data_IF_004338108896
#
_entry.id   IF_004338108896
#
_cell.length_a   1.000
_cell.length_b   1.000
_cell.length_c   1.000
_cell.angle_alpha   90.00
_cell.angle_beta   90.00
_cell.angle_gamma   90.00
#
_symmetry.space_group_name_H-M   'P 1'
#
loop_
_entity.id
_entity.type
_entity.pdbx_description
1 polymer ?
#
# COMPACT_ATOMS: atom_id res chain seq x y z
N UNK A 1 62.62 1.37 25.18
CA UNK A 1 61.36 -0.13 25.21
C UNK A 1 60.04 0.09 24.39
N UNK A 2 59.21 -1.00 24.02
CA UNK A 2 59.90 -1.99 23.71
C UNK A 2 59.27 -2.55 22.25
N UNK A 3 59.86 -3.29 21.29
CA UNK A 3 59.79 -4.09 19.97
C UNK A 3 59.05 -5.61 21.20
N UNK A 4 57.18 -5.70 20.60
CA UNK A 4 56.64 -6.64 20.40
C UNK A 4 57.11 -7.65 18.95
N UNK A 5 57.34 -8.85 19.05
CA UNK A 5 57.52 -9.72 18.28
C UNK A 5 56.24 -10.24 17.34
N UNK A 6 56.61 -11.04 16.00
CA UNK A 6 55.53 -11.53 15.13
C UNK A 6 55.61 -12.81 15.31
N UNK A 7 55.21 -12.98 15.31
CA UNK A 7 54.97 -15.06 15.36
C UNK A 7 54.13 -15.57 14.03
N UNK A 8 54.99 -16.39 13.50
CA UNK A 8 55.05 -17.23 12.41
C UNK A 8 54.27 -18.28 12.99
N UNK A 9 53.13 -18.21 12.07
CA UNK A 9 52.26 -19.61 12.52
C UNK A 9 52.81 -20.84 10.77
N UNK A 10 53.23 -21.86 11.20
CA UNK A 10 53.64 -22.80 10.06
C UNK A 10 52.88 -23.04 9.43
N UNK A 11 52.74 -23.62 7.91
CA UNK A 11 51.68 -24.43 7.44
C UNK A 11 51.70 -25.74 7.38
N UNK A 12 51.13 -26.63 7.69
CA UNK A 12 51.02 -28.28 7.06
C UNK A 12 49.52 -28.50 7.57
N UNK A 13 48.74 -29.28 7.08
CA UNK A 13 48.98 -29.77 5.35
C UNK A 13 47.71 -30.44 4.77
N UNK A 14 47.74 -30.66 3.52
CA UNK A 14 46.17 -30.91 3.03
C UNK A 14 45.92 -32.40 3.36
N UNK A 15 44.63 -32.35 4.26
CA UNK A 15 43.79 -33.87 3.37
C UNK A 15 42.62 -34.19 3.82
N UNK A 16 41.67 -32.96 2.90
CA UNK A 16 40.51 -33.25 2.50
C UNK A 16 39.88 -34.49 1.89
N UNK A 17 39.67 -35.12 3.30
CA UNK A 17 38.74 -36.70 2.92
C UNK A 17 37.03 -35.87 3.54
N UNK A 18 36.09 -36.00 2.49
CA UNK A 18 34.75 -35.45 2.94
C UNK A 18 33.77 -36.61 3.69
N UNK A 19 34.05 -36.46 5.04
CA UNK A 19 33.57 -37.18 6.02
C UNK A 19 32.13 -36.70 5.86
N UNK A 20 31.20 -36.75 4.85
CA UNK A 20 29.64 -36.26 4.96
C UNK A 20 28.91 -37.10 5.83
N UNK A 21 28.62 -36.44 6.78
CA UNK A 21 27.45 -37.24 8.00
C UNK A 21 25.91 -37.59 7.06
N UNK A 22 25.60 -38.33 7.42
CA UNK A 22 24.03 -38.58 6.68
C UNK A 22 23.32 -38.22 8.23
N UNK A 23 22.50 -37.74 7.94
CA UNK A 23 21.32 -37.03 8.78
C UNK A 23 20.48 -38.31 9.22
N UNK A 24 20.36 -38.24 10.98
CA UNK A 24 20.63 -39.14 11.88
C UNK A 24 18.64 -40.02 11.30
N UNK A 25 17.84 -40.39 10.62
CA UNK A 25 16.53 -40.98 10.61
C UNK A 25 16.28 -40.56 11.81
N UNK A 26 16.11 -41.44 13.21
CA UNK A 26 15.76 -41.19 13.99
C UNK A 26 15.41 -39.91 14.43
N UNK A 27 16.66 -38.92 14.69
CA UNK A 27 16.53 -38.10 15.54
C UNK A 27 16.66 -36.30 14.87
N UNK A 28 16.68 -36.68 13.43
CA UNK A 28 16.09 -35.64 12.42
C UNK A 28 17.57 -34.59 12.84
N UNK A 29 18.58 -34.99 13.02
CA UNK A 29 19.61 -34.41 13.24
C UNK A 29 21.19 -34.99 12.24
N UNK A 30 21.94 -33.78 12.48
CA UNK A 30 23.00 -34.05 11.84
C UNK A 30 24.05 -34.47 13.16
N UNK A 31 25.00 -35.56 13.37
CA UNK A 31 25.74 -35.89 14.28
C UNK A 31 26.75 -35.02 14.57
N UNK A 32 27.03 -34.95 15.80
CA UNK A 32 28.42 -33.84 16.00
C UNK A 32 29.61 -34.31 15.64
N UNK A 33 29.93 -35.23 15.28
CA UNK A 33 31.12 -36.38 15.53
C UNK A 33 30.79 -37.30 14.38
N UNK A 34 31.61 -37.55 13.32
CA UNK A 34 32.14 -38.49 12.46
C UNK A 34 32.39 -39.60 12.95
N UNK A 35 31.24 -40.62 13.82
CA UNK A 35 32.27 -41.75 14.52
C UNK A 35 32.64 -43.24 13.63
N UNK A 36 32.69 -42.78 12.53
CA UNK A 36 33.13 -43.79 11.42
C UNK A 36 34.99 -43.44 11.21
N UNK A 37 35.17 -42.49 11.40
CA UNK A 37 36.58 -41.61 11.28
C UNK A 37 37.45 -42.36 11.79
N UNK A 38 38.81 -43.05 11.34
CA UNK A 38 39.77 -44.17 11.56
C UNK A 38 40.81 -43.43 12.90
N UNK A 39 40.68 -42.22 13.29
CA UNK A 39 41.09 -41.23 14.26
C UNK A 39 40.30 -41.15 15.19
N UNK A 40 38.75 -41.79 15.68
CA UNK A 40 38.13 -42.03 16.94
C UNK A 40 37.86 -42.98 17.81
N UNK A 41 38.76 -42.28 18.96
CA UNK A 41 38.74 -43.56 20.06
C UNK A 41 37.91 -44.49 20.14
N UNK A 42 38.14 -45.97 19.92
CA UNK A 42 37.45 -46.86 19.74
C UNK A 42 36.39 -46.75 21.52
N UNK A 43 36.88 -46.55 22.72
CA UNK A 43 36.40 -46.28 23.63
C UNK A 43 35.23 -45.11 23.67
N UNK A 44 35.38 -44.22 22.78
CA UNK A 44 34.56 -43.20 23.35
C UNK A 44 33.18 -43.36 22.22
N UNK A 45 33.66 -44.41 21.07
CA UNK A 45 31.89 -44.85 20.21
C UNK A 45 31.78 -45.96 20.34
N UNK A 46 32.53 -46.45 21.80
CA UNK A 46 31.58 -47.65 22.44
C UNK A 46 30.61 -46.73 23.75
N UNK A 47 31.30 -45.81 24.35
CA UNK A 47 30.17 -44.89 25.17
C UNK A 47 29.38 -44.54 24.61
N UNK A 48 29.49 -43.31 23.54
CA UNK A 48 28.44 -42.63 22.62
C UNK A 48 27.27 -43.65 22.35
N UNK A 49 27.94 -45.04 21.55
CA UNK A 49 26.49 -45.79 21.20
C UNK A 49 25.73 -46.64 22.87
N UNK A 50 26.76 -46.97 23.83
CA UNK A 50 26.08 -47.03 25.00
C UNK A 50 24.62 -45.80 25.80
N UNK A 51 25.20 -44.27 25.27
CA UNK A 51 24.84 -43.36 25.58
C UNK A 51 23.12 -43.32 24.77
N UNK A 52 23.29 -43.23 23.76
CA UNK A 52 22.39 -43.74 22.20
C UNK A 52 21.73 -44.79 22.73
N UNK A 53 21.87 -45.78 23.25
CA UNK A 53 20.96 -46.95 23.42
C UNK A 53 20.13 -47.08 24.89
N UNK A 54 20.52 -45.93 25.77
CA UNK A 54 20.34 -45.57 26.79
C UNK A 54 18.94 -44.49 26.61
N UNK A 55 19.32 -43.16 25.90
CA UNK A 55 18.22 -42.57 25.72
C UNK A 55 16.89 -42.93 25.22
N UNK A 56 17.23 -44.07 23.83
CA UNK A 56 16.32 -44.84 23.25
C UNK A 56 15.44 -45.72 23.66
N UNK A 57 15.63 -46.18 25.24
CA UNK A 57 15.28 -47.03 25.91
C UNK A 57 14.38 -46.08 26.85
N UNK A 58 14.80 -44.81 26.79
CA UNK A 58 13.94 -44.09 28.01
C UNK A 58 12.86 -42.87 27.29
N UNK A 59 13.17 -43.30 25.81
CA UNK A 59 12.03 -42.88 25.11
C UNK A 59 10.69 -43.56 24.77
N UNK A 60 11.36 -44.91 24.92
CA UNK A 60 9.91 -45.84 24.53
C UNK A 60 10.24 -45.93 22.94
N UNK A 61 11.74 -46.01 22.03
CA UNK A 61 11.73 -46.05 21.06
C UNK A 61 12.15 -47.30 21.13
N UNK A 62 11.92 -48.18 20.10
CA UNK A 62 12.53 -49.77 20.09
C UNK A 62 13.42 -50.08 19.00
N UNK A 63 14.65 -50.08 18.76
CA UNK A 63 15.19 -49.48 17.34
C UNK A 63 15.03 -51.37 17.00
N UNK A 64 15.02 -52.13 17.31
CA UNK A 64 14.43 -53.39 16.65
C UNK A 64 13.09 -53.52 15.84
N UNK A 65 12.28 -52.69 15.80
CA UNK A 65 10.88 -52.46 15.12
C UNK A 65 11.26 -52.17 13.70
N UNK A 66 11.39 -52.82 13.09
CA UNK A 66 11.03 -52.27 11.30
C UNK A 66 10.13 -51.57 11.50
N UNK A 67 9.95 -50.35 11.35
CA UNK A 67 9.21 -49.41 11.16
C UNK A 67 8.87 -49.66 9.41
N UNK A 68 7.48 -50.49 9.32
CA UNK A 68 6.73 -50.29 8.25
C UNK A 68 6.57 -49.29 7.76
N UNK A 69 7.40 -48.78 6.53
CA UNK A 69 6.90 -47.55 6.00
C UNK A 69 5.86 -47.96 5.33
N UNK A 70 4.95 -46.59 6.04
CA UNK A 70 3.59 -46.51 5.55
C UNK A 70 3.23 -46.66 4.14
N UNK A 71 2.87 -47.64 3.35
CA UNK A 71 2.93 -47.95 1.89
C UNK A 71 1.46 -47.10 1.67
N UNK A 72 1.72 -45.92 1.25
CA UNK A 72 0.35 -44.86 0.71
C UNK A 72 -0.07 -46.29 0.03
N UNK A 73 -1.52 -46.32 0.02
CA UNK A 73 -2.31 -46.50 -0.79
C UNK A 73 -2.01 -46.41 -2.83
N UNK A 74 -1.87 -47.92 -3.12
CA UNK A 74 -1.13 -46.93 -4.51
C UNK A 74 -2.66 -47.61 -5.18
N UNK A 75 -3.36 -46.41 -5.32
CA UNK A 75 -4.60 -46.56 -6.23
C UNK A 75 -3.28 -45.80 -8.08
N UNK A 76 -4.05 -46.56 -8.52
CA UNK A 76 -3.27 -46.76 -9.93
C UNK A 76 -4.37 -45.90 -10.79
N UNK A 77 -3.73 -45.08 -11.67
CA UNK A 77 -4.69 -43.74 -12.87
C UNK A 77 -4.77 -42.22 -11.71
N UNK A 78 -3.61 -41.43 -12.28
CA UNK A 78 -3.85 -41.23 -13.74
C UNK A 78 -2.26 -40.70 -14.75
N UNK A 79 -2.34 -40.76 -15.78
CA UNK A 79 -1.04 -40.85 -17.01
C UNK A 79 -0.76 -39.99 -17.19
N UNK A 80 -1.22 -38.54 -16.42
CA UNK A 80 -1.42 -36.84 -16.33
C UNK A 80 -0.03 -36.23 -15.56
N UNK A 81 0.66 -35.53 -16.65
CA UNK A 81 1.30 -34.47 -16.36
C UNK A 81 1.17 -33.61 -14.55
N UNK A 82 1.92 -34.22 -13.74
CA UNK A 82 1.57 -33.38 -12.16
C UNK A 82 1.90 -31.57 -12.59
N UNK A 83 0.79 -31.13 -13.22
CA UNK A 83 0.82 -29.55 -13.28
C UNK A 83 0.73 -28.99 -11.70
N UNK A 84 2.43 -27.75 -12.07
CA UNK A 84 2.46 -27.41 -10.85
C UNK A 84 1.14 -26.99 -9.98
N UNK A 85 0.65 -27.18 -8.45
CA UNK A 85 -0.68 -26.81 -8.24
C UNK A 85 -0.79 -25.39 -7.68
N UNK A 86 -0.68 -24.53 -8.95
CA UNK A 86 -1.35 -23.10 -8.81
C UNK A 86 -2.04 -22.85 -7.97
N UNK A 87 -1.21 -22.15 -6.87
CA UNK A 87 -1.85 -21.62 -5.86
C UNK A 87 -3.13 -20.12 -6.40
N UNK A 88 -4.32 -21.12 -6.09
CA UNK A 88 -5.30 -20.35 -6.78
C UNK A 88 -5.89 -18.80 -6.94
N UNK A 89 -4.99 -18.30 -5.59
CA UNK A 89 -4.81 -17.01 -5.85
C UNK A 89 -4.04 -16.09 -6.38
N UNK A 90 -3.23 -17.01 -7.57
CA UNK A 90 -1.98 -16.04 -7.99
C UNK A 90 -2.82 -16.41 -9.68
N UNK A 91 -3.44 -17.70 -10.14
CA UNK A 91 -3.94 -17.91 -10.85
C UNK A 91 -5.25 -17.15 -11.05
N UNK A 92 -5.96 -16.45 -10.01
CA UNK A 92 -6.40 -15.69 -9.87
C UNK A 92 -6.07 -14.48 -10.75
N UNK A 93 -5.22 -13.94 -9.99
CA UNK A 93 -4.28 -12.69 -10.41
C UNK A 93 -4.04 -12.45 -11.97
N UNK A 94 -3.32 -13.91 -12.34
CA UNK A 94 -2.63 -14.37 -13.78
C UNK A 94 -3.92 -14.20 -15.10
N UNK A 95 -4.99 -14.71 -14.41
CA UNK A 95 -6.46 -14.57 -15.01
C UNK A 95 -6.79 -13.12 -15.73
N UNK A 96 -6.86 -12.29 -14.21
CA UNK A 96 -7.87 -11.09 -14.00
C UNK A 96 -6.74 -9.65 -14.54
N UNK A 97 -5.19 -9.73 -14.62
CA UNK A 97 -4.58 -9.53 -15.00
C UNK A 97 -4.69 -8.48 -15.84
N UNK A 98 -4.92 -8.89 -17.08
CA UNK A 98 -5.10 -8.20 -18.14
C UNK A 98 -6.76 -7.21 -18.35
N UNK A 99 -7.64 -7.85 -17.40
CA UNK A 99 -9.08 -7.11 -17.61
C UNK A 99 -8.98 -5.85 -16.34
N UNK A 100 -8.26 -6.21 -15.29
CA UNK A 100 -7.98 -4.71 -14.35
C UNK A 100 -7.05 -3.88 -15.10
N UNK A 101 -6.02 -3.95 -16.06
CA UNK A 101 -5.19 -3.00 -16.70
C UNK A 101 -6.09 -2.19 -17.94
N UNK A 102 -6.76 -2.97 -18.31
CA UNK A 102 -7.59 -2.82 -19.33
C UNK A 102 -9.04 -1.62 -18.74
N UNK A 103 -9.33 -1.87 -17.86
CA UNK A 103 -10.52 -1.18 -16.95
C UNK A 103 -9.22 0.25 -15.99
N UNK A 104 -8.46 0.32 -15.73
CA UNK A 104 -7.73 0.76 -15.34
C UNK A 104 -6.75 2.32 -16.73
N UNK A 105 -6.80 1.48 -17.83
CA UNK A 105 -6.69 2.62 -18.34
C UNK A 105 -8.14 3.29 -19.49
N UNK A 106 -9.62 2.86 -19.24
CA UNK A 106 -10.35 3.29 -19.17
C UNK A 106 -10.41 4.09 -18.66
N UNK A 107 -10.58 4.11 -17.05
CA UNK A 107 -10.45 5.14 -15.78
C UNK A 107 -9.74 6.29 -15.93
N UNK A 108 -8.03 6.08 -16.86
CA UNK A 108 -6.98 6.61 -16.65
C UNK A 108 -7.49 7.32 -18.03
N UNK A 109 -8.15 6.90 -19.49
CA UNK A 109 -8.45 7.77 -20.38
C UNK A 109 -10.04 9.12 -20.18
N UNK A 110 -10.61 8.43 -19.18
CA UNK A 110 -12.00 9.13 -19.00
C UNK A 110 -11.27 10.48 -18.11
N UNK A 111 -10.57 10.15 -17.03
CA UNK A 111 -9.98 11.66 -16.39
C UNK A 111 -9.31 12.59 -17.33
N UNK A 112 -8.28 11.71 -18.21
CA UNK A 112 -8.03 12.89 -19.75
C UNK A 112 -9.04 13.70 -20.41
N UNK A 113 -9.77 12.86 -20.53
CA UNK A 113 -10.58 13.52 -21.27
C UNK A 113 -11.59 14.77 -20.36
N UNK A 114 -11.51 14.44 -19.20
CA UNK A 114 -12.83 15.42 -18.32
C UNK A 114 -11.77 16.01 -17.88
N UNK A 115 -10.37 16.31 -17.25
CA UNK A 115 -9.78 17.00 -16.78
C UNK A 115 -9.53 18.38 -18.35
N UNK A 116 -9.44 18.39 -19.43
CA UNK A 116 -9.80 19.19 -20.49
C UNK A 116 -10.56 19.89 -20.85
N UNK A 117 -11.74 19.50 -19.69
CA UNK A 117 -13.24 19.97 -19.76
C UNK A 117 -13.49 20.48 -18.32
N UNK A 118 -13.31 20.13 -17.27
CA UNK A 118 -13.66 20.81 -15.87
C UNK A 118 -12.33 21.29 -15.40
N UNK A 119 -11.75 22.55 -15.58
CA UNK A 119 -10.91 22.93 -13.92
C UNK A 119 -11.83 23.53 -13.57
N UNK A 120 -12.54 23.39 -12.82
CA UNK A 120 -13.59 23.90 -11.70
C UNK A 120 -12.26 25.42 -11.01
N UNK A 121 -12.08 26.23 -11.50
CA UNK A 121 -11.68 28.08 -11.32
C UNK A 121 -13.65 28.60 -11.12
N UNK A 122 -13.62 28.60 -9.71
CA UNK A 122 -14.37 29.50 -9.16
C UNK A 122 -14.89 31.03 -10.48
N UNK A 123 -15.38 31.21 -10.93
CA UNK A 123 -15.94 32.43 -11.50
C UNK A 123 -16.18 33.31 -10.43
N UNK A 124 -15.93 34.60 -10.88
CA UNK A 124 -16.51 35.90 -9.78
C UNK A 124 -17.75 35.34 -9.27
N UNK A 125 -18.86 35.15 -10.69
CA UNK A 125 -20.02 34.70 -10.10
C UNK A 125 -20.65 33.61 -9.50
N UNK A 126 -19.84 32.94 -9.76
CA UNK A 126 -20.41 31.65 -8.92
C UNK A 126 -19.29 31.59 -7.35
N UNK A 127 -18.76 32.30 -7.28
CA UNK A 127 -18.00 32.84 -5.83
C UNK A 127 -18.81 33.40 -5.03
N UNK A 128 -19.64 34.67 -5.91
CA UNK A 128 -20.95 35.34 -5.25
C UNK A 128 -21.68 34.76 -4.78
N UNK A 129 -22.38 33.48 -5.56
CA UNK A 129 -23.27 32.91 -4.98
C UNK A 129 -22.94 32.27 -3.96
N UNK A 130 -21.55 31.07 -3.76
CA UNK A 130 -21.07 30.56 -2.64
C UNK A 130 -20.97 31.48 -1.48
N UNK A 131 -21.01 32.60 -1.62
CA UNK A 131 -20.73 33.32 -0.21
C UNK A 131 -22.19 33.90 0.15
N UNK A 132 -22.99 33.88 -0.87
CA UNK A 132 -24.74 34.15 -0.31
C UNK A 132 -25.05 32.88 0.18
N UNK A 133 -24.80 31.62 -0.41
CA UNK A 133 -25.31 30.80 0.61
C UNK A 133 -24.40 30.14 1.52
N UNK A 134 -23.11 30.51 1.71
CA UNK A 134 -22.38 30.52 3.00
C UNK A 134 -22.86 31.56 4.18
N UNK A 135 -23.15 32.67 3.57
CA UNK A 135 -24.14 33.32 4.48
C UNK A 135 -25.22 33.10 5.21
N UNK A 136 -26.31 32.70 4.12
CA UNK A 136 -27.24 31.75 5.09
C UNK A 136 -26.92 30.42 5.88
N UNK A 137 -26.04 29.83 5.20
CA UNK A 137 -25.84 28.61 6.41
C UNK A 137 -25.02 29.05 8.01
N UNK A 138 -24.31 30.23 7.90
CA UNK A 138 -23.90 31.29 8.99
C UNK A 138 -25.23 31.50 10.02
N UNK A 139 -25.69 32.30 9.20
CA UNK A 139 -27.12 32.88 9.98
C UNK A 139 -27.96 31.40 10.68
N UNK A 140 -28.45 30.75 9.91
CA UNK A 140 -29.17 29.47 10.39
C UNK A 140 -28.31 28.70 11.32
N UNK A 141 -26.84 28.56 11.42
CA UNK A 141 -26.53 27.44 12.67
C UNK A 141 -26.01 28.02 13.59
N UNK A 142 -25.95 29.76 13.66
CA UNK A 142 -26.15 30.79 14.51
C UNK A 142 -27.44 30.95 15.07
N UNK A 143 -28.65 31.05 14.81
CA UNK A 143 -29.72 30.81 15.21
C UNK A 143 -30.28 29.66 15.53
N UNK A 144 -29.50 28.51 15.36
CA UNK A 144 -30.08 27.29 16.24
C UNK A 144 -29.07 26.97 17.18
N UNK A 145 -28.37 27.80 17.17
CA UNK A 145 -27.16 27.46 18.32
C UNK A 145 -26.19 26.14 17.86
N UNK A 146 -26.01 25.97 16.37
CA UNK A 146 -24.90 24.57 16.53
C UNK A 146 -23.79 25.10 15.89
N UNK A 147 -23.71 26.19 16.19
CA UNK A 147 -21.73 27.19 15.93
C UNK A 147 -22.00 27.64 17.00
N UNK A 148 -20.78 28.05 17.60
CA UNK A 148 -20.75 28.92 18.83
C UNK A 148 -20.51 30.10 18.12
N UNK A 149 -21.05 31.25 17.99
CA UNK A 149 -20.90 32.73 17.60
C UNK A 149 -19.54 33.52 18.61
N UNK A 150 -18.28 32.97 17.80
CA UNK A 150 -17.17 33.24 18.33
C UNK A 150 -16.60 34.84 17.64
N UNK A 151 -15.68 35.74 17.83
CA UNK A 151 -15.86 36.97 17.04
C UNK A 151 -15.05 36.92 15.62
N UNK A 152 -14.70 35.80 15.46
CA UNK A 152 -13.93 35.26 14.14
C UNK A 152 -15.18 35.25 13.06
N UNK A 153 -15.95 34.59 13.78
CA UNK A 153 -17.41 34.19 12.66
C UNK A 153 -18.20 35.45 13.07
N UNK A 154 -18.08 36.32 13.75
CA UNK A 154 -19.21 37.58 13.76
C UNK A 154 -19.09 38.78 12.77
N UNK A 155 -17.68 38.56 12.75
CA UNK A 155 -16.56 39.38 11.88
C UNK A 155 -16.84 39.01 10.63
N UNK A 156 -16.87 37.86 9.89
CA UNK A 156 -17.34 37.07 8.54
C UNK A 156 -18.67 37.42 8.55
N UNK A 157 -19.56 37.09 9.46
CA UNK A 157 -20.93 37.32 8.97
C UNK A 157 -21.45 38.87 8.87
N UNK A 158 -20.71 39.93 9.46
CA UNK A 158 -21.00 41.44 8.93
C UNK A 158 -20.47 42.18 7.95
N UNK A 159 -19.37 40.89 7.85
CA UNK A 159 -18.72 41.36 6.62
C UNK A 159 -19.89 40.95 4.62
N UNK A 160 -20.45 39.46 5.05
CA UNK A 160 -21.41 39.34 4.35
C UNK A 160 -22.77 39.90 4.47
N UNK A 161 -22.84 40.42 5.23
CA UNK A 161 -24.16 41.72 5.25
C UNK A 161 -23.96 42.39 4.42
N UNK A 162 -22.84 43.00 4.47
CA UNK A 162 -22.77 44.45 3.65
C UNK A 162 -22.16 43.79 1.91
N UNK A 163 -22.28 42.74 1.48
CA UNK A 163 -21.50 42.23 0.70
C UNK A 163 -23.86 42.25 -0.44
N UNK A 164 -23.79 43.05 -1.06
CA UNK A 164 -25.12 42.78 -1.58
C UNK A 164 -24.71 41.88 -3.37
N UNK A 165 -25.76 40.40 -2.81
CA UNK A 165 -25.50 39.85 -4.46
C UNK A 165 -27.04 39.69 -4.53
N UNK A 166 -27.62 40.08 -6.07
CA UNK A 166 -29.01 40.43 -6.19
C UNK A 166 -29.57 39.08 -5.86
N UNK A 167 -30.38 38.77 -4.92
CA UNK A 167 -31.51 38.21 -4.98
C UNK A 167 -31.61 37.21 -6.33
N UNK A 168 -32.42 37.74 -7.51
CA UNK A 168 -32.43 37.13 -8.36
C UNK A 168 -31.92 36.15 -9.25
N UNK A 169 -30.34 35.77 -8.71
CA UNK A 169 -29.74 35.08 -9.56
C UNK A 169 -29.63 33.53 -9.03
N UNK A 170 -30.79 33.74 -8.00
CA UNK A 170 -31.12 31.98 -7.33
C UNK A 170 -31.77 31.12 -8.25
N UNK A 171 -30.70 29.82 -8.02
CA UNK A 171 -31.32 28.91 -8.85
C UNK A 171 -31.83 27.97 -7.66
N UNK A 172 -33.35 28.21 -7.76
CA UNK A 172 -34.08 27.12 -7.09
C UNK A 172 -33.86 26.22 -6.05
N UNK A 173 -32.41 24.98 -6.89
CA UNK A 173 -31.88 23.83 -6.58
C UNK A 173 -30.37 23.57 -6.36
N UNK A 174 -30.13 24.87 -5.73
CA UNK A 174 -28.36 25.00 -5.19
C UNK A 174 -28.39 24.75 -4.01
N UNK A 175 -27.90 23.85 -3.22
CA UNK A 175 -27.99 23.50 -1.68
C UNK A 175 -26.73 23.85 -1.98
N UNK A 176 -26.17 24.58 -0.38
CA UNK A 176 -24.91 24.07 0.18
C UNK A 176 -24.08 23.19 0.94
N UNK A 177 -22.85 22.37 0.71
CA UNK A 177 -22.32 21.60 1.04
C UNK A 177 -22.00 21.71 2.41
N UNK A 178 -22.57 21.30 3.30
CA UNK A 178 -22.71 21.59 4.54
C UNK A 178 -21.42 21.04 5.37
N UNK A 179 -20.18 19.89 4.65
CA UNK A 179 -19.39 19.63 5.34
C UNK A 179 -18.62 20.40 4.70
N UNK A 180 -18.23 20.63 3.55
CA UNK A 180 -17.72 22.08 3.20
C UNK A 180 -17.53 23.21 4.18
N UNK A 181 -18.56 23.52 4.33
CA UNK A 181 -19.35 25.04 5.23
C UNK A 181 -18.28 24.75 6.00
N UNK A 182 -18.66 23.79 7.33
CA UNK A 182 -18.23 23.50 8.72
C UNK A 182 -17.10 23.25 8.65
N UNK A 183 -16.07 22.98 7.61
CA UNK A 183 -14.58 22.48 7.16
C UNK A 183 -14.26 24.53 7.52
N UNK A 184 -15.37 25.11 6.37
CA UNK A 184 -14.76 26.63 6.55
C UNK A 184 -14.89 27.30 7.59
N UNK A 185 -15.82 27.74 8.19
CA UNK A 185 -16.01 27.59 9.62
C UNK A 185 -14.83 27.34 10.99
N UNK A 186 -14.82 25.94 10.87
CA UNK A 186 -13.45 25.79 11.79
C UNK A 186 -12.01 26.20 11.34
N UNK A 187 -11.81 26.25 10.07
CA UNK A 187 -10.97 27.29 9.27
C UNK A 187 -10.73 28.31 9.73
N UNK A 188 -11.66 29.48 9.63
CA UNK A 188 -12.26 31.09 10.68
C UNK A 188 -11.29 30.49 11.99
N UNK A 189 -11.96 29.62 12.51
CA UNK A 189 -11.29 29.59 13.83
C UNK A 189 -9.86 29.60 14.12
N UNK A 190 -8.89 29.29 13.19
CA UNK A 190 -7.57 29.14 13.52
C UNK A 190 -7.04 30.52 13.25
N UNK A 191 -5.26 30.48 13.63
CA UNK A 191 -4.33 31.86 13.44
C UNK A 191 -4.88 32.41 12.28
N UNK A 192 -4.51 32.07 10.98
CA UNK A 192 -4.65 31.91 9.81
C UNK A 192 -5.67 32.89 9.39
N UNK A 193 -7.22 33.16 9.96
CA UNK A 193 -8.51 33.89 10.11
C UNK A 193 -8.58 34.70 10.27
N UNK A 194 -8.12 35.24 11.62
CA UNK A 194 -8.36 36.37 12.72
C UNK A 194 -8.33 37.36 11.86
N UNK A 195 -7.30 37.64 10.74
CA UNK A 195 -7.34 38.74 9.95
C UNK A 195 -7.77 39.36 8.77
N UNK A 196 -8.88 38.22 8.80
CA UNK A 196 -9.95 38.87 7.24
C UNK A 196 -10.62 39.91 7.72
N UNK A 197 -10.20 40.99 6.40
CA UNK A 197 -10.83 42.78 6.59
C UNK A 197 -11.80 43.12 6.04
N UNK A 198 -11.71 42.06 4.33
CA UNK A 198 -12.73 42.21 3.29
C UNK A 198 -13.25 41.04 2.69
N UNK A 199 -14.34 41.31 1.55
CA UNK A 199 -14.61 40.18 1.23
C UNK A 199 -13.87 39.77 0.28
N UNK A 200 -12.76 40.59 -0.90
CA UNK A 200 -12.18 39.77 -1.14
C UNK A 200 -10.89 39.36 -0.82
N UNK A 201 -10.31 39.23 0.29
CA UNK A 201 -9.34 38.56 0.77
C UNK A 201 -10.45 37.37 1.34
N UNK A 202 -11.48 37.15 1.80
CA UNK A 202 -12.33 35.84 1.63
C UNK A 202 -12.49 35.29 1.06
N UNK A 203 -12.60 35.86 -0.39
CA UNK A 203 -12.44 35.16 -1.74
C UNK A 203 -11.68 34.38 -2.24
N UNK A 204 -10.58 35.58 -2.24
CA UNK A 204 -9.23 35.11 -2.17
C UNK A 204 -8.64 33.74 -1.45
N UNK A 205 -9.30 33.60 -0.52
CA UNK A 205 -8.91 32.45 0.54
C UNK A 205 -9.75 30.94 0.52
N UNK A 206 -11.00 30.99 -0.17
CA UNK A 206 -11.41 30.24 -0.68
C UNK A 206 -11.01 29.64 -1.99
N UNK A 207 -10.51 30.69 -2.74
CA UNK A 207 -10.08 30.48 -4.27
C UNK A 207 -8.67 29.92 -3.50
N UNK A 208 -7.70 30.10 -2.80
CA UNK A 208 -6.38 29.41 -2.41
C UNK A 208 -6.62 28.67 -1.91
N UNK A 209 -6.20 27.35 -2.60
CA UNK A 209 -5.99 26.05 -2.16
C UNK A 209 -4.94 26.33 -1.08
N UNK A 210 -5.38 25.35 -0.03
CA UNK A 210 -3.99 24.79 0.60
C UNK A 210 -2.88 23.86 0.12
N UNK A 211 -1.79 24.69 0.76
CA UNK A 211 -0.50 24.24 0.23
C UNK A 211 -0.34 22.57 0.67
N UNK A 212 0.53 22.10 -0.42
CA UNK A 212 0.44 20.88 -0.43
C UNK A 212 1.87 20.17 0.79
N UNK A 213 1.76 19.14 1.00
CA UNK A 213 2.98 18.66 2.13
C UNK A 213 3.89 18.76 1.45
N UNK A 214 5.27 19.30 2.31
CA UNK A 214 6.25 18.88 1.43
C UNK A 214 6.99 17.75 1.93
N UNK A 215 7.12 17.09 3.45
CA UNK A 215 8.16 16.19 3.59
C UNK A 215 7.44 15.00 3.80
N UNK A 216 7.71 13.83 4.27
CA UNK A 216 6.92 12.47 3.97
C UNK A 216 5.90 12.82 5.30
N UNK A 217 6.95 12.61 6.37
CA UNK A 217 6.04 12.80 7.38
C UNK A 217 4.16 13.21 7.26
N UNK A 218 4.82 14.52 7.07
CA UNK A 218 3.32 15.60 6.55
C UNK A 218 2.71 15.04 5.16
N UNK A 219 3.29 14.29 4.05
CA UNK A 219 2.14 13.18 3.00
C UNK A 219 1.51 12.46 4.21
N UNK A 220 2.27 11.44 4.84
CA UNK A 220 1.54 10.81 5.54
C UNK A 220 0.10 10.65 6.27
N UNK A 221 0.40 11.99 6.88
CA UNK A 221 -0.79 12.70 8.00
C UNK A 221 -1.62 13.25 6.70
N UNK A 222 -1.49 13.80 5.66
CA UNK A 222 -2.18 14.22 4.83
C UNK A 222 -3.26 12.70 3.95
N UNK A 223 -2.76 11.83 3.58
CA UNK A 223 -3.08 11.01 3.37
C UNK A 223 -4.05 9.92 3.83
N UNK A 224 -3.58 9.25 5.23
CA UNK A 224 -4.49 8.96 6.36
C UNK A 224 -5.87 10.01 6.65
N UNK A 225 -5.71 11.22 6.23
CA UNK A 225 -6.50 12.04 7.02
C UNK A 225 -7.48 12.30 5.63
N UNK A 226 -7.13 12.47 4.66
CA UNK A 226 -7.59 13.20 3.32
C UNK A 226 -8.01 12.39 2.39
N UNK A 227 -8.76 12.03 1.77
CA UNK A 227 -9.50 11.25 0.18
C UNK A 227 -9.27 12.05 -0.83
N UNK A 228 -9.17 11.14 -1.79
CA UNK A 228 -8.50 11.94 -2.96
C UNK A 228 -9.76 12.43 -3.70
N UNK A 229 -9.68 13.79 -4.06
CA UNK A 229 -10.77 14.20 -4.39
C UNK A 229 -9.89 14.84 -6.63
N UNK A 230 -10.96 14.54 -6.98
CA UNK A 230 -10.73 15.12 -8.59
C UNK A 230 -9.91 16.58 -8.65
N UNK A 231 -10.55 17.82 -7.58
CA UNK A 231 -9.68 18.99 -7.60
C UNK A 231 -8.21 19.37 -6.91
N UNK A 232 -8.29 18.32 -6.24
CA UNK A 232 -6.89 18.55 -5.21
C UNK A 232 -5.90 16.91 -6.03
N UNK A 233 -6.96 16.05 -6.69
CA UNK A 233 -5.67 15.30 -7.90
C UNK A 233 -5.27 16.47 -8.95
N UNK A 234 -6.16 17.46 -9.70
CA UNK A 234 -5.45 18.35 -10.34
C UNK A 234 -4.53 19.47 -9.79
N UNK A 235 -4.62 19.64 -8.73
CA UNK A 235 -3.35 20.78 -7.94
C UNK A 235 -1.97 19.72 -7.87
N UNK A 236 -2.06 18.18 -7.75
CA UNK A 236 -1.43 17.15 -7.54
C UNK A 236 -0.27 16.52 -9.12
N UNK A 237 -0.82 17.01 -10.66
CA UNK A 237 -0.68 16.42 -11.22
C UNK A 237 1.04 16.97 -12.12
N UNK A 238 1.88 17.76 -11.16
CA UNK A 238 2.78 17.92 -11.76
C UNK A 238 3.91 16.39 -11.28
N UNK A 239 4.01 15.47 -12.47
CA UNK A 239 4.82 14.42 -11.91
C UNK A 239 5.66 14.47 -11.33
N UNK A 240 6.62 15.17 -11.28
CA UNK A 240 7.27 15.34 -9.73
C UNK A 240 6.46 14.65 -8.60
N UNK A 241 5.60 15.34 -8.44
CA UNK A 241 4.83 15.42 -7.37
C UNK A 241 4.54 13.82 -7.07
N UNK A 242 3.75 13.78 -8.32
CA UNK A 242 2.91 12.07 -8.47
C UNK A 242 4.08 11.15 -8.37
N UNK A 243 5.70 11.33 -8.81
CA UNK A 243 6.73 10.23 -8.32
C UNK A 243 6.90 10.49 -6.82
N UNK A 244 7.23 11.69 -6.60
CA UNK A 244 7.63 11.63 -5.52
C UNK A 244 6.10 10.99 -3.80
N UNK A 245 5.36 10.75 -4.39
CA UNK A 245 4.59 10.54 -3.91
C UNK A 245 4.54 8.77 -3.97
N UNK A 246 4.14 8.31 -5.27
CA UNK A 246 5.01 6.85 -5.31
C UNK A 246 6.11 6.55 -4.81
N UNK A 247 6.85 7.43 -4.73
CA UNK A 247 8.35 6.66 -3.71
C UNK A 247 7.80 6.21 -2.32
N UNK A 248 6.72 7.06 -1.85
CA UNK A 248 6.51 7.19 -0.57
C UNK A 248 5.26 6.12 -0.16
N UNK A 249 4.62 6.12 -1.49
CA UNK A 249 3.64 4.70 -0.92
C UNK A 249 4.58 3.37 -1.03
N UNK A 250 5.70 3.28 -1.51
CA UNK A 250 6.59 2.29 -1.45
C UNK A 250 6.07 1.45 0.18
N UNK A 251 6.20 2.50 1.12
CA UNK A 251 6.51 2.00 3.14
C UNK A 251 5.21 1.99 3.17
N UNK A 252 4.11 2.49 2.45
CA UNK A 252 2.71 2.87 2.99
C UNK A 252 2.07 1.78 2.35
N UNK A 253 2.35 1.45 1.42
CA UNK A 253 1.49 -0.01 0.84
C UNK A 253 1.63 -1.29 1.64
N UNK A 254 2.69 -1.24 2.40
CA UNK A 254 2.71 -2.69 3.24
C UNK A 254 1.76 -2.61 4.43
N UNK A 255 0.90 -1.42 4.58
CA UNK A 255 0.39 -1.00 5.42
C UNK A 255 -1.62 -1.66 4.95
N UNK A 256 -1.34 -1.80 4.28
CA UNK A 256 -2.41 -2.63 3.16
C UNK A 256 -2.62 -3.94 3.92
N UNK A 257 -2.12 -5.05 3.35
CA UNK A 257 -2.63 -6.12 4.36
C UNK A 257 -2.60 -5.99 5.58
N UNK A 258 -2.07 -5.06 6.60
CA UNK A 258 -2.38 -5.03 8.06
C UNK A 258 -3.67 -4.47 8.68
N UNK A 259 -4.40 -3.62 7.49
CA UNK A 259 -5.27 -3.09 7.54
C UNK A 259 -5.29 -1.73 8.21
N UNK A 260 -4.39 -1.66 7.94
CA UNK A 260 -4.28 -0.01 8.61
C UNK A 260 -4.58 1.20 7.55
N UNK A 261 -5.49 1.97 7.71
CA UNK A 261 -5.94 2.93 7.02
C UNK A 261 -6.15 2.34 5.51
N UNK A 262 -6.26 1.11 4.95
CA UNK A 262 -6.56 0.35 3.76
C UNK A 262 -7.32 1.10 2.99
N UNK A 263 -8.68 2.04 3.34
CA UNK A 263 -9.16 2.59 2.14
C UNK A 263 -8.55 3.61 1.59
N UNK A 264 -7.78 4.46 2.18
CA UNK A 264 -7.13 5.45 2.16
C UNK A 264 -6.04 5.83 1.20
N UNK A 265 -5.52 4.57 1.75
CA UNK A 265 -4.13 4.18 1.40
C UNK A 265 -4.17 3.81 -0.29
N UNK A 266 -5.35 2.59 0.05
CA UNK A 266 -5.81 2.08 -1.32
C UNK A 266 -6.14 3.42 -2.84
N UNK A 267 -7.43 3.90 -2.07
CA UNK A 267 -7.23 5.34 -2.84
C UNK A 267 -6.80 5.63 -3.27
N UNK A 268 -5.62 6.81 -2.58
CA UNK A 268 -4.00 7.11 -2.76
C UNK A 268 -3.12 6.32 -3.46
N UNK A 269 -3.29 4.89 -3.64
CA UNK A 269 -2.21 4.12 -4.26
C UNK A 269 -3.20 4.28 -6.26
N UNK A 270 -4.34 4.17 -6.22
CA UNK A 270 -5.11 3.96 -7.51
C UNK A 270 -4.55 5.49 -7.95
N UNK A 271 -5.26 6.78 -7.15
CA UNK A 271 -4.67 8.13 -7.43
C UNK A 271 -2.93 8.40 -8.78
N UNK A 272 -2.29 7.79 -7.68
CA UNK A 272 -0.52 8.01 -8.21
C UNK A 272 -0.68 6.84 -9.68
N UNK A 273 -1.07 5.70 -9.77
CA UNK A 273 -0.70 5.04 -10.78
C UNK A 273 -1.67 5.92 -11.95
N UNK A 274 -3.08 6.87 -11.68
CA UNK A 274 -3.90 7.09 -12.66
C UNK A 274 -3.41 8.32 -13.51
N UNK A 275 -2.63 9.24 -12.57
CA UNK A 275 -1.53 10.48 -13.00
C UNK A 275 -0.39 10.12 -13.49
N UNK A 276 0.38 9.27 -13.49
CA UNK A 276 1.56 8.66 -13.80
C UNK A 276 1.66 8.89 -15.19
N UNK A 277 2.86 9.21 -15.63
CA UNK A 277 2.74 9.79 -17.65
C UNK A 277 3.01 8.10 -17.70
N UNK A 278 2.50 8.23 -18.56
CA UNK A 278 2.58 6.36 -19.53
C UNK A 278 3.69 6.27 -20.22
N UNK A 279 4.88 7.28 -20.87
CA UNK A 279 6.03 7.37 -20.92
C UNK A 279 6.89 7.99 -19.86
N UNK A 280 7.42 7.21 -18.78
CA UNK A 280 8.67 7.52 -18.02
C UNK A 280 9.94 7.23 -18.05
N UNK A 281 11.08 7.97 -17.75
CA UNK A 281 12.38 7.88 -17.32
C UNK A 281 12.87 6.47 -16.76
N UNK A 282 13.88 5.80 -17.24
CA UNK A 282 14.17 4.59 -16.40
C UNK A 282 14.77 5.22 -15.15
N UNK A 283 14.83 5.83 -14.95
CA UNK A 283 15.02 6.31 -13.14
C UNK A 283 13.85 6.45 -12.62
N UNK A 284 12.51 6.93 -12.58
CA UNK A 284 11.08 6.66 -12.69
C UNK A 284 10.97 5.40 -12.53
N UNK A 285 11.12 4.79 -13.97
CA UNK A 285 10.83 3.25 -14.02
C UNK A 285 11.32 2.36 -12.45
N UNK A 286 12.38 3.16 -12.03
CA UNK A 286 13.10 1.99 -11.03
C UNK A 286 12.14 2.66 -9.54
N UNK A 287 11.80 3.59 -9.92
CA UNK A 287 10.74 4.13 -8.53
C UNK A 287 9.67 3.14 -8.35
N UNK A 288 8.87 2.93 -9.61
CA UNK A 288 7.65 1.88 -9.83
C UNK A 288 8.00 0.43 -9.90
N UNK A 289 8.87 0.19 -10.43
CA UNK A 289 9.53 -1.06 -10.23
C UNK A 289 9.64 -1.88 -8.46
N UNK A 290 10.19 -0.80 -7.65
CA UNK A 290 10.05 -0.95 -6.33
C UNK A 290 8.66 -0.56 -5.47
N UNK A 291 8.12 0.08 -5.86
CA UNK A 291 6.38 -0.35 -5.85
C UNK A 291 6.02 -1.47 -6.20
N UNK A 292 6.03 -1.77 -6.99
CA UNK A 292 5.81 -3.19 -7.97
C UNK A 292 6.20 -4.03 -6.88
N UNK A 293 7.48 -4.39 -6.84
CA UNK A 293 8.40 -5.40 -5.63
C UNK A 293 7.77 -5.67 -4.27
N UNK A 294 7.28 -4.58 -3.84
CA UNK A 294 6.61 -4.60 -2.50
C UNK A 294 5.14 -5.24 -2.85
N UNK A 295 4.59 -4.40 -3.88
CA UNK A 295 3.23 -5.05 -3.83
C UNK A 295 2.92 -6.56 -3.80
N UNK A 296 3.84 -6.85 -4.96
CA UNK A 296 4.22 -8.49 -5.13
C UNK A 296 4.77 -9.23 -3.75
N UNK A 297 5.60 -8.83 -2.59
CA UNK A 297 6.04 -9.16 -1.61
C UNK A 297 4.73 -8.76 -0.65
N UNK A 298 4.12 -8.42 -1.16
CA UNK A 298 2.62 -7.73 0.20
C UNK A 298 1.80 -9.08 -0.39
N UNK A 299 1.73 -9.29 -1.33
CA UNK A 299 0.32 -10.25 -2.25
C UNK A 299 0.91 -11.49 -1.84
N UNK A 300 2.25 -11.86 -1.72
CA UNK A 300 2.64 -13.10 -0.88
C UNK A 300 2.70 -13.59 0.31
N UNK A 301 3.10 -12.80 0.64
CA UNK A 301 2.96 -12.84 2.04
C UNK A 301 1.04 -13.08 2.85
N UNK A 302 0.19 -12.70 1.83
CA UNK A 302 -1.13 -12.85 2.01
C UNK A 302 -1.66 -14.16 1.45
N UNK A 303 -0.63 -14.99 1.23
CA UNK A 303 -0.63 -16.37 0.71
C UNK A 303 -0.52 -16.85 1.80
N UNK A 304 0.48 -16.92 2.44
CA UNK A 304 1.33 -17.81 3.62
C UNK A 304 0.72 -17.02 5.15
N UNK A 305 -0.33 -16.42 5.09
CA UNK A 305 -0.74 -15.83 6.50
C UNK A 305 -2.59 -16.61 6.44
N UNK A 306 -2.72 -17.23 7.21
CA UNK A 306 -3.92 -18.06 6.97
C UNK A 306 -4.88 -17.16 8.07
N UNK A 307 -4.43 -15.80 8.45
CA UNK A 307 -5.88 -14.92 8.80
C UNK A 307 -6.69 -14.88 7.48
N UNK A 308 -7.82 -14.36 8.11
CA UNK A 308 -9.26 -14.26 7.76
C UNK A 308 -8.74 -12.67 7.62
N UNK A 309 -7.99 -12.10 7.05
CA UNK A 309 -7.76 -10.47 6.97
C UNK A 309 -9.06 -9.80 5.62
N UNK A 310 -9.70 -8.93 6.19
CA UNK A 310 -11.04 -8.29 5.67
C UNK A 310 -10.26 -7.45 4.19
N UNK A 311 -10.68 -8.48 2.74
CA UNK A 311 -9.84 -8.00 1.89
C UNK A 311 -10.70 -6.29 1.34
N UNK A 312 -10.34 -5.40 1.67
CA UNK A 312 -10.29 -3.83 1.32
C UNK A 312 -10.42 -4.08 -0.25
N UNK A 313 -11.43 -3.73 -1.23
CA UNK A 313 -11.62 -3.84 -2.29
C UNK A 313 -11.65 -2.35 -2.91
N UNK A 314 -10.77 -2.22 -4.02
CA UNK A 314 -10.46 -0.65 -4.27
C UNK A 314 -12.32 -0.31 -5.32
N UNK A 315 -12.56 0.88 -4.46
CA UNK A 315 -13.58 1.81 -5.48
C UNK A 315 -13.14 2.71 -6.12
N UNK A 316 -13.95 3.22 -7.26
CA UNK A 316 -13.70 4.48 -7.83
C UNK A 316 -13.85 5.72 -6.82
N UNK A 317 -13.27 6.62 -6.39
CA UNK A 317 -13.72 7.47 -5.87
C UNK A 317 -14.93 8.55 -6.40
N UNK A 318 -15.44 9.38 -5.79
CA UNK A 318 -16.43 9.79 -6.15
C UNK A 318 -16.03 11.38 -7.03
N UNK A 319 -17.10 11.51 -8.08
CA UNK A 319 -16.82 12.63 -9.08
C UNK A 319 -15.36 11.90 -10.17
N UNK A 320 -14.97 10.69 -10.24
CA UNK A 320 -14.11 10.02 -11.21
C UNK A 320 -14.77 9.48 -12.26
N UNK A 321 -14.93 9.47 -13.51
CA UNK A 321 -15.97 8.33 -14.89
C UNK A 321 -15.92 7.55 -14.36
N UNK A 322 -17.27 6.67 -14.02
CA UNK A 322 -17.65 5.50 -13.84
C UNK A 322 -17.43 4.31 -14.49
N UNK A 323 -16.01 3.36 -14.88
CA UNK A 323 -15.80 2.66 -16.28
C UNK A 323 -17.16 1.77 -16.21
N UNK A 324 -17.19 1.79 -17.46
CA UNK A 324 -18.55 1.07 -18.14
C UNK A 324 -18.38 -0.97 -17.67
N UNK A 325 -17.07 -1.34 -17.31
CA UNK A 325 -16.73 -2.95 -17.18
C UNK A 325 -16.81 -2.58 -15.19
N UNK A 326 -17.89 -3.84 -14.88
CA UNK A 326 -17.78 -4.21 -13.71
C UNK A 326 -16.73 -5.02 -13.70
N UNK A 327 -15.75 -4.92 -12.58
CA UNK A 327 -14.45 -5.91 -12.50
C UNK A 327 -15.17 -6.61 -11.21
N UNK A 328 -14.01 -7.80 -11.00
CA UNK A 328 -13.86 -8.20 -9.99
C UNK A 328 -13.81 -7.89 -8.99
N UNK A 329 -13.31 -8.17 -7.63
CA UNK A 329 -12.69 -7.40 -6.62
C UNK A 329 -11.67 -7.05 -6.65
N UNK A 330 -10.91 -6.13 -6.54
CA UNK A 330 -9.51 -5.64 -6.95
C UNK A 330 -9.05 -4.58 -5.81
N UNK A 331 -7.69 -5.16 -5.52
CA UNK A 331 -7.10 -4.83 -4.57
C UNK A 331 -6.03 -3.47 -4.78
N UNK A 332 -5.54 -2.57 -4.22
CA UNK A 332 -4.37 -1.32 -5.10
C UNK A 332 -3.54 -2.22 -4.86
N UNK A 333 -3.01 -3.11 -3.82
CA UNK A 333 -1.95 -4.56 -4.09
C UNK A 333 -1.68 -4.72 -5.73
N UNK A 334 -3.33 -5.72 -6.27
CA UNK A 334 -3.09 -6.15 -7.43
C UNK A 334 -3.16 -5.22 -8.40
N UNK A 335 -3.91 -4.30 -7.93
CA UNK A 335 -3.98 -2.84 -9.40
C UNK A 335 -2.62 -2.89 -9.65
N UNK A 336 -1.60 -1.80 -8.37
CA UNK A 336 -0.03 -2.03 -8.36
C UNK A 336 0.74 -2.70 -9.42
N UNK A 337 0.95 -4.04 -8.85
CA UNK A 337 1.38 -5.03 -8.90
C UNK A 337 1.30 -4.88 -11.10
N UNK A 338 -0.18 -5.48 -11.41
CA UNK A 338 -0.60 -5.51 -12.61
C UNK A 338 -0.04 -4.24 -13.56
N UNK A 339 -0.37 -3.69 -13.40
CA UNK A 339 0.09 -2.09 -13.95
C UNK A 339 1.54 -1.75 -13.99
N UNK A 340 2.32 -1.53 -13.04
CA UNK A 340 3.83 -2.16 -13.10
C UNK A 340 4.07 -3.30 -13.82
N UNK A 341 3.65 -4.07 -13.62
CA UNK A 341 4.20 -5.54 -14.73
C UNK A 341 3.58 -5.00 -16.40
N UNK A 342 2.53 -4.98 -16.87
CA UNK A 342 2.09 -4.90 -18.01
C UNK A 342 1.80 -3.23 -18.88
N UNK A 343 1.62 -2.21 -18.17
CA UNK A 343 1.50 -1.11 -18.59
C UNK A 343 3.31 -0.29 -18.51
N UNK A 344 3.80 -0.63 -17.49
CA UNK A 344 5.04 -0.15 -17.47
C UNK A 344 6.19 -1.52 -17.97
N UNK A 345 6.37 -2.30 -18.33
CA UNK A 345 7.14 -3.55 -18.76
C UNK A 345 7.55 -4.06 -17.98
N UNK A 346 7.71 -4.17 -16.66
CA UNK A 346 8.19 -4.75 -15.71
C UNK A 346 7.26 -6.26 -15.60
N UNK A 347 7.42 -7.31 -16.52
CA UNK A 347 6.85 -8.07 -16.46
C UNK A 347 7.00 -9.23 -15.48
N UNK A 348 8.78 -9.17 -15.62
CA UNK A 348 9.02 -10.19 -14.12
C UNK A 348 8.68 -10.36 -12.91
N UNK A 349 8.01 -9.15 -12.46
CA UNK A 349 7.32 -9.09 -11.29
C UNK A 349 6.24 -9.70 -11.41
N UNK A 350 5.63 -10.31 -11.90
CA UNK A 350 4.50 -11.81 -12.04
C UNK A 350 4.64 -13.23 -12.57
N UNK A 351 5.78 -13.35 -13.12
CA UNK A 351 6.52 -14.11 -12.97
C UNK A 351 6.52 -15.09 -11.59
N UNK A 352 5.91 -16.06 -11.61
CA UNK A 352 5.85 -17.24 -9.95
C UNK A 352 6.44 -18.39 -10.39
N UNK A 353 6.98 -18.63 -11.37
CA UNK A 353 7.92 -19.59 -11.37
C UNK A 353 9.19 -19.68 -10.27
N UNK A 354 9.88 -18.81 -10.07
CA UNK A 354 10.60 -18.56 -9.44
C UNK A 354 10.53 -18.17 -7.60
N UNK A 355 9.29 -18.75 -7.38
CA UNK A 355 8.71 -18.53 -5.84
C UNK A 355 8.39 -19.51 -5.11
#
# INVERSE_FOLDING_TARGET
MGKKKATKSFRNSKQDSNESQSMDPLFGQSRAFALEGHLVNPQVRKYLKSVRQQALSTLGADPGSKVQRATRPKENQGFYDDEPVVNQKLARFDKNSKAWVAWFRELKNGIQETEGSSAQQYTPETLDLLLLYFKRFLQEAVEKGSIESNESVTKVLALLQSHNVEEDAETESLEIDEEWANSLVAQLKTKRFHNIQTIDELKRLISTPKPLPQNFNSWHNFITRTEPSPALLQRISDNDCVLRLASYLIQWVGDIPKNKNVGRISQWTLFVLLYLDSNLPAPNVSILRDLGKKARHCKLKTLASTDTQSIYHLKVPEGFPVPSVEIEPLTAIDLALAVVALEYGQRDLIDWTDT
#
